data_IF_072418843895
#
_entry.id   IF_072418843895
#
_cell.length_a   1.000
_cell.length_b   1.000
_cell.length_c   1.000
_cell.angle_alpha   90.00
_cell.angle_beta   90.00
_cell.angle_gamma   90.00
#
_symmetry.space_group_name_H-M   'P 1'
#
loop_
_entity.id
_entity.type
_entity.pdbx_description
1 polymer ?
#
# COMPACT_ATOMS: atom_id res chain seq x y z
N UNK A 1 18.21 36.97 6.49
CA UNK A 1 17.33 36.80 5.98
C UNK A 1 17.06 35.11 5.91
N UNK A 2 16.86 34.50 6.87
CA UNK A 2 16.76 32.85 6.38
C UNK A 2 15.36 32.51 5.59
N UNK A 3 15.32 31.45 4.52
CA UNK A 3 13.98 31.90 4.00
C UNK A 3 13.54 30.93 4.35
N UNK A 4 11.89 31.42 4.20
CA UNK A 4 11.26 30.53 4.85
C UNK A 4 10.76 29.41 4.15
N UNK A 5 10.63 29.28 3.04
CA UNK A 5 10.89 28.05 1.85
C UNK A 5 11.27 26.61 2.51
N UNK A 6 12.52 27.01 2.94
CA UNK A 6 13.11 25.49 3.20
C UNK A 6 12.69 24.81 4.76
N UNK A 7 11.86 25.88 5.49
CA UNK A 7 11.76 25.91 7.08
C UNK A 7 10.10 25.09 6.30
N UNK A 8 9.49 25.14 5.45
CA UNK A 8 8.30 25.08 5.58
C UNK A 8 8.19 23.59 4.24
N UNK A 9 9.30 23.40 3.60
CA UNK A 9 10.07 21.92 3.29
C UNK A 9 9.80 20.65 3.79
N UNK A 10 10.90 21.31 4.50
CA UNK A 10 11.36 20.21 6.06
C UNK A 10 10.15 19.81 7.01
N UNK A 11 9.69 20.90 7.24
CA UNK A 11 8.22 20.28 8.16
C UNK A 11 7.18 19.89 7.13
N UNK A 12 6.61 19.91 6.17
CA UNK A 12 5.99 19.12 5.10
C UNK A 12 6.38 17.54 4.74
N UNK A 13 7.92 17.36 4.39
CA UNK A 13 8.35 15.97 4.97
C UNK A 13 8.10 15.46 6.14
N UNK A 14 8.87 16.25 7.51
CA UNK A 14 8.38 15.50 8.63
C UNK A 14 6.84 15.31 8.93
N UNK A 15 5.81 16.18 8.23
CA UNK A 15 4.44 15.53 8.57
C UNK A 15 4.57 14.24 7.58
N UNK A 16 4.74 14.45 6.40
CA UNK A 16 4.52 13.29 5.44
C UNK A 16 4.96 12.12 6.34
N UNK A 17 6.58 11.93 6.86
CA UNK A 17 6.95 10.87 7.40
C UNK A 17 6.55 10.30 8.66
N UNK A 18 5.81 11.35 9.37
CA UNK A 18 4.65 10.94 10.50
C UNK A 18 3.66 10.33 10.08
N UNK A 19 2.89 10.98 8.92
CA UNK A 19 1.72 10.37 8.69
C UNK A 19 1.60 9.10 8.11
N UNK A 20 2.99 8.25 7.54
CA UNK A 20 3.08 6.89 7.48
C UNK A 20 3.38 6.16 8.42
N UNK A 21 4.22 6.69 9.59
CA UNK A 21 4.61 6.08 10.72
C UNK A 21 2.99 5.71 11.67
N UNK A 22 2.24 6.38 11.38
CA UNK A 22 0.81 5.87 11.79
C UNK A 22 0.38 4.66 11.25
N UNK A 23 -0.08 3.34 12.27
CA UNK A 23 -0.26 2.52 11.85
C UNK A 23 -1.36 2.51 12.83
N UNK A 24 -3.05 2.15 12.44
CA UNK A 24 -4.34 2.31 12.76
C UNK A 24 -4.53 1.07 12.50
N UNK A 25 -5.27 0.32 13.23
CA UNK A 25 -6.14 -0.83 13.77
C UNK A 25 -7.03 -0.66 13.20
N UNK A 26 -7.09 -1.14 11.30
CA UNK A 26 -8.49 -1.01 10.25
C UNK A 26 -8.82 -2.21 9.83
N UNK A 27 -10.08 -2.44 10.25
CA UNK A 27 -10.87 -3.03 9.97
C UNK A 27 -11.22 -3.05 8.49
N UNK A 28 -11.11 -3.84 8.07
CA UNK A 28 -11.27 -3.69 6.26
C UNK A 28 -11.29 -2.54 5.43
N UNK A 29 -10.81 -2.10 5.20
CA UNK A 29 -11.19 -0.40 4.64
C UNK A 29 -12.34 -0.59 3.42
N UNK A 30 -12.52 -1.52 2.33
CA UNK A 30 -13.32 -2.05 1.38
C UNK A 30 -14.90 -2.69 1.83
N UNK A 31 -15.77 -2.31 1.48
CA UNK A 31 -16.97 -2.98 2.75
C UNK A 31 -17.35 -4.19 1.82
N UNK A 32 -16.55 -4.43 0.19
CA UNK A 32 -16.35 -5.89 0.08
C UNK A 32 -15.47 -7.00 0.98
N UNK A 33 -14.59 -6.29 1.01
CA UNK A 33 -13.49 -7.03 1.79
C UNK A 33 -13.89 -7.34 3.82
N UNK A 34 -14.95 -6.07 4.15
CA UNK A 34 -15.51 -6.11 5.33
C UNK A 34 -16.42 -7.66 5.48
N UNK A 35 -17.05 -7.41 4.57
CA UNK A 35 -18.63 -8.80 4.35
C UNK A 35 -17.96 -10.37 4.32
N UNK A 36 -17.07 -10.62 3.84
CA UNK A 36 -16.29 -11.59 3.78
C UNK A 36 -15.30 -11.82 4.70
N UNK A 37 -14.79 -10.79 5.53
CA UNK A 37 -14.17 -11.07 7.08
C UNK A 37 -14.90 -11.13 8.36
N UNK A 38 -16.26 -10.90 8.35
CA UNK A 38 -17.29 -10.95 8.95
C UNK A 38 -17.91 -12.21 8.92
N UNK A 39 -17.91 -12.93 7.76
CA UNK A 39 -18.44 -13.67 7.44
C UNK A 39 -17.69 -14.88 8.01
N UNK A 40 -16.41 -14.88 7.27
CA UNK A 40 -15.56 -15.60 7.58
C UNK A 40 -14.78 -15.94 9.32
N UNK A 41 -15.22 -15.10 9.93
CA UNK A 41 -15.16 -15.05 11.55
C UNK A 41 -16.36 -15.52 11.76
N UNK A 42 -17.73 -15.40 11.47
CA UNK A 42 -18.90 -16.06 12.08
C UNK A 42 -18.80 -17.81 11.57
N UNK A 43 -18.14 -18.15 11.02
CA UNK A 43 -17.73 -19.18 10.54
C UNK A 43 -16.76 -20.06 11.34
N UNK A 44 -16.08 -19.39 12.43
CA UNK A 44 -14.93 -19.70 13.03
C UNK A 44 -13.23 -19.85 12.29
N UNK A 45 -13.24 -19.25 10.76
CA UNK A 45 -12.51 -19.24 9.83
C UNK A 45 -11.54 -17.77 10.00
N UNK A 46 -10.38 -18.23 10.49
CA UNK A 46 -8.69 -17.45 10.71
C UNK A 46 -9.07 -16.13 9.07
N UNK A 47 -9.53 -17.08 8.17
CA UNK A 47 -9.17 -16.28 7.19
C UNK A 47 -9.71 -15.14 6.98
N UNK A 48 -9.83 -13.82 7.92
CA UNK A 48 -10.23 -12.78 8.02
C UNK A 48 -9.19 -12.20 8.85
N UNK A 49 -8.15 -12.62 9.23
CA UNK A 49 -6.85 -12.41 9.51
C UNK A 49 -6.04 -12.36 8.69
N UNK A 50 -5.09 -11.36 7.97
CA UNK A 50 -4.11 -11.25 7.30
C UNK A 50 -4.83 -10.89 6.25
N UNK A 51 -6.14 -10.38 5.80
CA UNK A 51 -6.80 -10.07 4.41
C UNK A 51 -6.42 -8.47 3.99
N UNK A 52 -6.18 -8.01 4.55
CA UNK A 52 -4.94 -6.52 4.18
C UNK A 52 -3.92 -6.56 3.45
N UNK A 53 -3.10 -7.44 4.32
CA UNK A 53 -1.91 -8.49 3.71
C UNK A 53 -2.37 -8.97 2.34
N UNK A 54 -2.61 -9.39 1.85
CA UNK A 54 -3.63 -10.19 0.72
C UNK A 54 -3.64 -9.38 -0.36
N UNK A 55 -4.81 -8.32 0.25
CA UNK A 55 -5.14 -6.71 -0.85
C UNK A 55 -3.68 -5.90 -1.41
N UNK A 56 -2.33 -5.82 -0.59
CA UNK A 56 -1.71 -5.27 -0.52
C UNK A 56 -0.54 -6.35 -1.96
N UNK A 57 -0.75 -7.65 -1.43
CA UNK A 57 0.02 -8.33 -1.92
C UNK A 57 -0.40 -8.38 -3.15
N UNK A 58 -1.82 -8.34 -4.19
CA UNK A 58 -2.53 -8.69 -4.82
C UNK A 58 -2.57 -7.36 -5.83
N UNK A 59 -2.50 -6.15 -5.32
CA UNK A 59 -2.45 -4.89 -5.56
C UNK A 59 -1.34 -4.33 -6.12
N UNK A 60 -0.02 -5.11 -5.34
CA UNK A 60 1.10 -4.73 -6.05
C UNK A 60 1.57 -5.63 -7.36
N UNK A 61 1.44 -7.08 -6.86
CA UNK A 61 1.64 -7.59 -8.10
C UNK A 61 1.68 -7.55 -9.27
N UNK A 62 0.67 -7.21 -9.86
CA UNK A 62 0.44 -6.33 -11.62
C UNK A 62 1.82 -5.28 -11.93
N UNK A 63 1.96 -4.52 -11.05
CA UNK A 63 2.47 -3.50 -11.20
C UNK A 63 3.99 -4.38 -11.33
N UNK A 64 4.45 -4.82 -10.72
CA UNK A 64 5.70 -5.67 -10.15
C UNK A 64 6.23 -6.36 -12.02
N UNK A 65 4.87 -7.06 -11.97
CA UNK A 65 4.87 -8.24 -12.90
C UNK A 65 4.58 -7.55 -14.42
N UNK A 66 4.35 -6.26 -14.50
CA UNK A 66 4.35 -5.49 -15.78
C UNK A 66 5.54 -4.59 -15.92
N UNK A 67 5.97 -3.70 -14.74
CA UNK A 67 7.66 -3.08 -14.62
C UNK A 67 8.61 -4.73 -15.54
N UNK A 68 8.69 -5.50 -14.71
CA UNK A 68 9.64 -6.22 -15.02
C UNK A 68 9.58 -7.03 -16.48
N UNK A 69 8.19 -7.33 -17.09
CA UNK A 69 8.21 -7.38 -18.01
C UNK A 69 8.82 -6.26 -19.57
N UNK A 70 7.86 -5.07 -19.04
CA UNK A 70 8.21 -3.63 -19.54
C UNK A 70 9.74 -3.93 -19.74
N UNK A 71 10.01 -3.42 -18.47
CA UNK A 71 12.39 -3.83 -18.56
C UNK A 71 12.58 -4.87 -19.49
N UNK A 72 12.50 -6.02 -18.98
CA UNK A 72 12.85 -6.84 -20.39
C UNK A 72 13.14 -6.30 -21.76
N UNK A 73 11.27 -6.40 -22.17
CA UNK A 73 11.23 -6.14 -23.32
C UNK A 73 12.09 -4.67 -24.08
N UNK A 74 12.36 -3.49 -23.01
CA UNK A 74 13.13 -2.51 -23.49
C UNK A 74 14.35 -2.89 -23.74
N UNK A 75 15.29 -3.50 -22.90
CA UNK A 75 16.77 -3.74 -22.90
C UNK A 75 16.78 -4.85 -24.07
N UNK A 76 15.18 -5.83 -24.50
CA UNK A 76 15.95 -6.36 -25.42
C UNK A 76 15.69 -5.45 -26.90
N UNK A 77 14.72 -4.27 -27.25
CA UNK A 77 14.76 -3.27 -28.05
C UNK A 77 15.71 -2.39 -27.97
N UNK A 78 16.65 -2.35 -27.15
CA UNK A 78 18.16 -1.32 -26.72
C UNK A 78 19.03 -1.77 -27.43
N UNK A 79 18.90 -3.21 -28.25
CA UNK A 79 19.99 -3.94 -28.88
C UNK A 79 19.49 -3.61 -30.52
#
# INVERSE_FOLDING_TARGET
>A
MQKPAQITSFLSILIFILLFAITIDTSAQCPMCKGIAESSLKEGSGAAKGLNTGILYLFFTPFILIGVVGYKVYKAHQK
#
